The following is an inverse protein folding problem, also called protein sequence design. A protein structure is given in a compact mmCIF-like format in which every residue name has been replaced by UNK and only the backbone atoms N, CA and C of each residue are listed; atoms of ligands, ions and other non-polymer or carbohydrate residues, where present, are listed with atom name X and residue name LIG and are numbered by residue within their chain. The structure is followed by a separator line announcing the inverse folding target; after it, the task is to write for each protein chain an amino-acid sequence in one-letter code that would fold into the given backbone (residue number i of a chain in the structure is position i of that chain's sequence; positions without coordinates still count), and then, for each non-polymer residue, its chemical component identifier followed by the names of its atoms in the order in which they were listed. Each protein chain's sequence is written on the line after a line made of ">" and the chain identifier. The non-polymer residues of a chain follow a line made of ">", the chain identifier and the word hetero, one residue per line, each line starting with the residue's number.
data_IF_817619592783
#
_entry.id   IF_817619592783
#
_cell.length_a   1.000
_cell.length_b   1.000
_cell.length_c   1.000
_cell.angle_alpha   90.00
_cell.angle_beta   90.00
_cell.angle_gamma   90.00
#
_symmetry.space_group_name_H-M   'P 1'
#
loop_
_entity.id
_entity.type
_entity.pdbx_description
1 polymer ?
#
# COMPACT_ATOMS: atom_id res chain seq x y z
N UNK A 1 31.66 -3.21 -43.74
CA UNK A 1 32.41 -4.22 -43.10
C UNK A 1 32.53 -3.93 -41.82
N UNK A 2 33.20 -2.98 -41.24
CA UNK A 2 33.22 -2.37 -40.03
C UNK A 2 31.75 -2.01 -39.46
N UNK A 3 30.42 -1.26 -40.40
CA UNK A 3 29.49 -0.61 -40.59
C UNK A 3 28.36 -1.47 -39.39
N UNK A 4 28.66 -2.68 -39.66
CA UNK A 4 27.70 -3.70 -39.80
C UNK A 4 28.36 -4.22 -37.60
N UNK A 5 29.16 -4.40 -37.82
CA UNK A 5 29.65 -5.10 -36.09
C UNK A 5 29.75 -3.40 -35.76
N UNK A 6 29.86 -1.93 -36.17
CA UNK A 6 29.43 -1.06 -35.25
C UNK A 6 27.67 -1.07 -34.81
N UNK A 7 27.41 -1.63 -35.29
CA UNK A 7 25.53 -1.38 -35.75
C UNK A 7 25.06 -2.35 -35.12
N UNK A 8 25.47 -3.94 -34.75
CA UNK A 8 25.38 -4.74 -33.70
C UNK A 8 25.78 -4.35 -32.11
N UNK A 9 26.82 -3.51 -32.28
CA UNK A 9 27.47 -3.02 -30.82
C UNK A 9 26.19 -1.68 -30.58
N UNK A 10 25.91 -1.20 -31.23
CA UNK A 10 24.67 0.06 -30.34
C UNK A 10 23.66 -0.73 -30.25
N UNK A 11 23.54 -1.53 -30.94
CA UNK A 11 22.15 -2.60 -30.81
C UNK A 11 21.83 -3.47 -29.32
N UNK A 12 23.30 -3.58 -29.23
CA UNK A 12 23.54 -4.10 -28.11
C UNK A 12 23.73 -3.48 -26.94
N UNK A 13 23.99 -2.08 -27.24
CA UNK A 13 24.30 -1.22 -26.42
C UNK A 13 22.86 -0.57 -25.72
N UNK A 14 21.88 -0.52 -27.20
CA UNK A 14 20.88 0.10 -26.70
C UNK A 14 19.93 -1.29 -26.12
N UNK A 15 19.97 -2.57 -25.77
CA UNK A 15 19.39 -3.65 -25.29
C UNK A 15 20.10 -3.48 -24.00
N UNK A 16 20.85 -3.39 -23.49
CA UNK A 16 21.55 -2.94 -22.34
C UNK A 16 20.72 -1.78 -21.68
N UNK A 17 20.92 -0.82 -21.99
CA UNK A 17 20.29 0.19 -21.42
C UNK A 17 18.87 0.16 -21.24
N UNK A 18 18.17 -0.38 -22.28
CA UNK A 18 16.64 -0.92 -22.32
C UNK A 18 16.35 -1.90 -20.98
N UNK A 19 17.43 -2.60 -20.90
CA UNK A 19 17.24 -3.67 -19.64
C UNK A 19 17.40 -2.93 -18.33
N UNK A 20 18.47 -2.28 -18.44
CA UNK A 20 18.76 -1.31 -16.85
C UNK A 20 17.81 -0.41 -17.01
N UNK A 21 16.93 0.04 -17.75
CA UNK A 21 15.67 0.73 -17.52
C UNK A 21 14.29 0.16 -16.53
N UNK A 22 14.53 -0.77 -17.29
CA UNK A 22 13.31 -2.01 -16.53
C UNK A 22 13.37 -2.31 -15.66
N UNK A 23 15.14 -2.62 -15.20
CA UNK A 23 15.42 -2.87 -13.52
C UNK A 23 15.40 -1.76 -12.81
N UNK A 24 15.66 -0.55 -13.10
CA UNK A 24 15.32 0.19 -12.41
C UNK A 24 13.61 0.44 -12.16
N UNK A 25 13.00 0.79 -13.26
CA UNK A 25 11.86 0.74 -12.82
C UNK A 25 10.87 -0.50 -12.30
N UNK A 26 11.28 -2.00 -12.29
CA UNK A 26 11.26 -3.09 -11.65
C UNK A 26 11.50 -2.92 -9.69
N UNK A 27 12.77 -2.39 -9.52
CA UNK A 27 12.78 -1.94 -8.35
C UNK A 27 12.25 -0.92 -7.78
N UNK A 28 11.88 -0.04 -8.77
CA UNK A 28 10.84 1.38 -8.15
C UNK A 28 9.60 1.34 -7.69
N UNK A 29 9.22 -0.64 -8.94
CA UNK A 29 8.02 -0.73 -8.33
C UNK A 29 7.86 -1.43 -6.95
N UNK A 30 8.75 -2.24 -7.48
CA UNK A 30 8.74 -3.26 -5.67
C UNK A 30 9.10 -2.55 -4.39
N UNK A 31 10.07 -1.50 -4.17
CA UNK A 31 10.22 -0.26 -3.47
C UNK A 31 8.91 0.04 -2.81
N UNK A 32 8.07 0.99 -4.02
CA UNK A 32 6.70 1.38 -4.01
C UNK A 32 5.91 0.12 -3.04
N UNK A 33 5.58 -1.05 -3.60
CA UNK A 33 4.87 -1.97 -2.95
C UNK A 33 5.37 -2.43 -1.76
N UNK A 34 6.46 -2.40 -1.33
CA UNK A 34 7.20 -2.95 0.19
C UNK A 34 7.04 -1.47 0.85
N UNK A 35 7.17 -0.32 0.51
CA UNK A 35 6.57 0.97 1.39
C UNK A 35 4.96 0.76 1.58
N UNK A 36 3.91 0.52 0.61
CA UNK A 36 2.61 0.22 1.23
C UNK A 36 1.99 -0.85 2.11
N UNK A 37 2.56 -2.16 1.77
CA UNK A 37 3.17 -2.78 2.60
C UNK A 37 3.16 -2.27 4.06
N UNK A 38 4.49 -1.81 4.20
CA UNK A 38 4.71 -1.10 5.62
C UNK A 38 3.56 -0.40 6.06
N UNK A 39 2.95 0.69 5.33
CA UNK A 39 2.07 1.39 5.50
C UNK A 39 0.94 0.62 6.10
N UNK A 40 0.02 0.07 5.73
CA UNK A 40 -0.72 -1.15 5.94
C UNK A 40 -0.47 -1.93 7.32
N UNK A 41 0.72 -2.32 7.59
CA UNK A 41 0.65 -2.83 8.69
C UNK A 41 1.09 -1.71 10.07
N UNK A 42 1.56 -0.71 9.41
CA UNK A 42 1.75 0.85 10.43
C UNK A 42 0.30 1.03 10.63
N UNK A 43 -0.64 1.17 9.86
CA UNK A 43 -1.79 1.64 10.44
C UNK A 43 -2.56 0.26 11.33
N UNK A 44 -2.24 -0.99 11.07
CA UNK A 44 -2.91 -2.02 11.84
C UNK A 44 -2.42 -2.09 12.71
N UNK A 45 -1.09 -1.95 13.38
CA UNK A 45 -0.61 -1.60 14.44
C UNK A 45 -0.75 -0.46 15.33
N UNK A 46 -1.02 0.85 14.78
CA UNK A 46 -1.25 1.99 15.27
C UNK A 46 -2.78 1.59 15.84
N UNK A 47 -3.65 1.16 16.06
CA UNK A 47 -5.23 1.04 16.36
C UNK A 47 -5.29 -0.07 17.14
N UNK A 48 -4.59 -1.51 16.89
CA UNK A 48 -4.31 -2.10 17.71
C UNK A 48 -3.32 -2.09 19.26
N UNK A 49 -2.55 -1.30 19.07
CA UNK A 49 -1.82 -0.76 20.28
C UNK A 49 -2.69 0.38 21.26
N UNK A 50 -3.39 1.27 20.84
CA UNK A 50 -4.47 1.25 22.16
C UNK A 50 -5.18 0.36 22.59
N UNK A 51 -5.76 -0.30 21.49
CA UNK A 51 -6.81 -1.50 21.81
C UNK A 51 -6.32 -2.43 23.37
N UNK A 52 -5.01 -2.58 23.03
CA UNK A 52 -4.45 -4.20 23.37
C UNK A 52 -4.29 -3.42 24.84
N UNK A 53 -3.54 -2.10 24.88
CA UNK A 53 -2.98 -1.76 26.36
C UNK A 53 -4.39 -1.41 27.04
N UNK A 54 -5.69 -0.91 26.83
CA UNK A 54 -6.65 -0.76 27.17
C UNK A 54 -7.45 -2.01 27.70
N UNK A 55 -7.10 -2.85 26.78
CA UNK A 55 -7.43 -4.25 27.18
C UNK A 55 -6.29 -4.93 28.38
N UNK A 56 -5.47 -5.03 28.25
CA UNK A 56 -4.24 -5.18 29.62
C UNK A 56 -4.93 -4.70 30.48
N UNK A 57 -5.07 -2.79 30.22
CA UNK A 57 -5.34 -2.44 31.55
C UNK A 57 -6.39 -2.89 32.34
N UNK A 58 -7.75 -2.86 31.69
CA UNK A 58 -9.02 -3.46 32.00
C UNK A 58 -8.78 -5.05 32.45
N UNK A 59 -8.25 -6.10 31.76
CA UNK A 59 -7.98 -7.20 32.09
C UNK A 59 -7.07 -7.79 33.17
N UNK A 60 -6.03 -6.43 33.81
CA UNK A 60 -5.55 -6.67 35.14
C UNK A 60 -6.09 -6.19 36.34
N UNK A 61 -6.86 -5.16 36.33
CA UNK A 61 -6.87 -3.77 37.29
C UNK A 61 -8.97 -3.56 37.42
N UNK A 62 -9.79 -4.82 36.86
CA UNK A 62 -10.79 -4.63 37.14
C UNK A 62 -11.05 -4.47 38.65
N UNK A 63 -10.44 -4.78 39.52
CA UNK A 63 -10.99 -5.21 41.15
C UNK A 63 -10.29 -3.96 42.09
N UNK A 64 -9.29 -3.01 41.56
CA UNK A 64 -9.23 -1.43 42.58
C UNK A 64 -9.57 -0.81 42.20
N UNK A 65 -10.19 -0.31 41.11
CA UNK A 65 -11.24 1.37 41.14
C UNK A 65 -12.38 1.33 41.36
N UNK A 66 -12.69 1.84 42.47
CA UNK A 66 -14.26 2.09 42.80
C UNK A 66 -14.75 3.17 42.11
N UNK A 67 -14.47 4.16 41.32
CA UNK A 67 -14.47 5.09 40.09
C UNK A 67 -15.53 4.22 38.63
N UNK A 68 -15.28 2.87 39.14
CA UNK A 68 -15.57 2.33 37.75
C UNK A 68 -16.67 1.46 37.58
N UNK A 69 -17.21 1.55 39.35
CA UNK A 69 -18.19 0.77 39.64
C UNK A 69 -19.41 1.42 38.70
N UNK A 70 -19.13 2.77 38.72
CA UNK A 70 -20.60 3.78 38.50
C UNK A 70 -20.87 3.01 36.56
N UNK A 71 -22.12 2.98 36.90
CA UNK A 71 -22.33 2.66 34.74
C UNK A 71 -21.39 3.60 33.70
N UNK A 72 -21.62 4.93 34.55
CA UNK A 72 -20.84 6.03 33.72
C UNK A 72 -19.15 6.23 33.32
N UNK A 73 -17.98 5.16 34.37
CA UNK A 73 -17.01 5.28 34.05
C UNK A 73 -16.71 4.11 33.17
N UNK A 74 -17.23 2.97 32.90
CA UNK A 74 -17.08 2.17 31.50
C UNK A 74 -17.02 2.59 30.44
N UNK A 75 -18.44 3.92 30.58
CA UNK A 75 -18.25 4.63 28.92
C UNK A 75 -17.57 5.74 29.28
N UNK A 76 -17.02 6.31 30.21
CA UNK A 76 -16.13 6.92 29.78
C UNK A 76 -15.13 7.06 29.22
N UNK A 77 -14.09 5.79 29.34
CA UNK A 77 -13.59 5.34 29.25
C UNK A 77 -13.08 4.69 27.97
N UNK A 78 -14.59 3.57 27.68
CA UNK A 78 -14.42 3.34 26.19
C UNK A 78 -14.42 4.89 25.01
N UNK A 79 -15.45 5.78 25.50
CA UNK A 79 -15.84 7.38 25.06
C UNK A 79 -13.92 7.71 24.89
N UNK A 80 -13.15 7.63 25.75
CA UNK A 80 -11.77 7.60 25.32
C UNK A 80 -11.04 7.35 24.63
N UNK A 81 -11.14 5.64 24.62
CA UNK A 81 -10.08 5.11 23.95
C UNK A 81 -10.46 5.18 22.41
N UNK A 82 -11.97 5.53 21.65
CA UNK A 82 -12.85 5.59 20.83
C UNK A 82 -11.99 6.74 20.35
N UNK A 83 -12.21 7.73 21.23
CA UNK A 83 -11.58 9.09 20.91
C UNK A 83 -10.11 9.42 20.01
N UNK A 84 -9.32 8.64 20.88
CA UNK A 84 -7.83 7.96 20.58
C UNK A 84 -7.65 7.48 19.41
N UNK A 85 -8.35 6.01 19.02
CA UNK A 85 -8.48 5.45 18.17
C UNK A 85 -9.13 6.44 16.58
N UNK A 86 -10.51 7.63 17.00
CA UNK A 86 -10.57 8.13 15.97
C UNK A 86 -9.62 9.16 15.31
N UNK A 87 -9.16 9.49 16.11
CA UNK A 87 -8.26 10.67 16.04
C UNK A 87 -6.91 10.36 15.44
N UNK A 88 -6.35 8.91 16.06
CA UNK A 88 -5.10 8.29 15.17
C UNK A 88 -5.72 8.15 13.58
N UNK A 89 -6.85 7.61 13.78
CA UNK A 89 -7.37 6.95 11.88
C UNK A 89 -7.64 8.58 10.93
N UNK A 90 -8.02 9.53 12.08
CA UNK A 90 -8.52 11.21 10.98
C UNK A 90 -6.84 11.30 11.32
N UNK A 91 -5.89 11.29 11.40
CA UNK A 91 -4.58 11.87 11.11
C UNK A 91 -4.39 11.25 10.52
N UNK A 92 -3.69 9.62 10.02
CA UNK A 92 -3.64 8.58 9.25
C UNK A 92 -4.64 9.35 8.10
N UNK A 93 -5.85 9.26 7.52
CA UNK A 93 -6.60 9.11 6.74
C UNK A 93 -6.51 10.90 6.23
N UNK A 94 -6.07 11.40 6.87
CA UNK A 94 -5.88 13.34 6.25
C UNK A 94 -4.24 13.12 5.60
N UNK A 95 -3.11 12.44 6.38
CA UNK A 95 -2.22 11.90 5.23
C UNK A 95 -2.30 11.25 4.24
N UNK A 96 -3.52 10.89 3.95
CA UNK A 96 -3.62 9.94 2.24
C UNK A 96 -3.28 9.06 2.00
N UNK A 97 -3.21 7.86 3.45
CA UNK A 97 -2.59 6.88 2.90
C UNK A 97 -3.41 5.65 2.87
N UNK A 98 -4.38 5.53 2.16
CA UNK A 98 -5.61 4.74 2.57
C UNK A 98 -6.07 4.80 0.41
N UNK A 99 -6.08 4.20 0.23
CA UNK A 99 -6.23 3.79 -1.34
C UNK A 99 -4.58 4.67 -2.25
N UNK A 100 -4.10 3.28 -2.47
CA UNK A 100 -2.94 2.99 -3.79
C UNK A 100 -3.62 1.77 -4.60
N UNK A 101 -5.30 1.64 -4.50
CA UNK A 101 -5.44 0.45 -5.30
C UNK A 101 -4.84 -0.03 -6.30
N UNK A 102 -4.50 -1.69 -6.16
CA UNK A 102 -3.61 -2.08 -7.54
C UNK A 102 -4.68 -2.02 -8.33
N UNK A 103 -4.09 -1.26 -9.18
CA UNK A 103 -4.67 -0.92 -10.97
C UNK A 103 -4.23 -2.45 -11.47
N UNK A 104 -5.21 -3.26 -11.23
CA UNK A 104 -5.10 -4.40 -12.21
C UNK A 104 -5.64 -4.48 -13.53
N UNK A 105 -5.99 -3.39 -14.27
CA UNK A 105 -6.54 -3.35 -15.65
C UNK A 105 -5.98 -2.71 -16.62
N UNK A 106 -4.55 -2.93 -16.58
CA UNK A 106 -3.81 -2.80 -18.10
C UNK A 106 -3.71 -4.07 -18.37
N UNK A 107 -4.82 -4.32 -18.34
CA UNK A 107 -4.65 -5.98 -19.86
C UNK A 107 -5.06 -5.11 -20.93
N UNK A 108 -4.12 -4.52 -22.06
CA UNK A 108 -4.60 -4.27 -23.16
C UNK A 108 -5.27 -5.26 -24.03
N UNK A 109 -6.68 -5.46 -23.82
CA UNK A 109 -7.54 -6.30 -24.45
C UNK A 109 -7.53 -5.45 -26.07
N UNK A 110 -6.40 -6.47 -26.97
CA UNK A 110 -6.41 -6.71 -28.34
C UNK A 110 -7.19 -5.91 -29.32
N UNK A 111 -6.38 -4.75 -30.01
CA UNK A 111 -6.98 -4.26 -31.22
C UNK A 111 -7.25 -5.09 -32.05
N UNK A 112 -8.43 -5.72 -32.24
CA UNK A 112 -9.50 -6.35 -33.10
C UNK A 112 -9.49 -5.65 -34.49
N UNK A 113 -8.05 -5.35 -35.50
CA UNK A 113 -8.29 -5.18 -36.52
C UNK A 113 -6.97 -5.30 -37.39
N UNK A 114 -6.97 -6.58 -37.68
CA UNK A 114 -6.22 -7.45 -38.86
C UNK A 114 -6.45 -8.00 -40.04
N UNK A 115 -8.09 -8.07 -40.03
CA UNK A 115 -8.77 -8.99 -40.62
C UNK A 115 -9.69 -8.15 -41.96
N UNK A 116 -9.55 -7.30 -41.96
CA UNK A 116 -10.48 -6.19 -43.46
C UNK A 116 -9.65 -5.92 -44.50
N UNK A 117 -8.24 -6.04 -44.39
CA UNK A 117 -7.22 -6.09 -45.71
C UNK A 117 -7.09 -7.37 -46.59
N UNK A 118 -8.07 -8.19 -46.35
CA UNK A 118 -7.19 -9.39 -47.21
C UNK A 118 -9.07 -9.51 -48.65
N UNK A 119 -9.93 -8.59 -48.47
CA UNK A 119 -11.27 -8.61 -49.27
C UNK A 119 -11.14 -7.84 -50.71
N UNK A 120 -9.98 -6.80 -50.53
CA UNK A 120 -10.07 -5.27 -51.92
C UNK A 120 -9.09 -6.26 -52.85
N UNK A 121 -8.52 -7.15 -53.47
CA UNK A 121 -7.55 -7.39 -54.46
C UNK A 121 -8.26 -8.32 -55.25
#
# INVERSE_FOLDING_TARGET
>A
MHDHLQRISDLSEGYRDLVAGLFEIHFAVVGNRTNDVMKTLAVLSAIILPLSLIAGIYGMNFEHMPELKTEMGYFMTLGLMLVITIVLLYYFWRRGWIFQGDDTSSVPTKPERADRDFDDV
#
